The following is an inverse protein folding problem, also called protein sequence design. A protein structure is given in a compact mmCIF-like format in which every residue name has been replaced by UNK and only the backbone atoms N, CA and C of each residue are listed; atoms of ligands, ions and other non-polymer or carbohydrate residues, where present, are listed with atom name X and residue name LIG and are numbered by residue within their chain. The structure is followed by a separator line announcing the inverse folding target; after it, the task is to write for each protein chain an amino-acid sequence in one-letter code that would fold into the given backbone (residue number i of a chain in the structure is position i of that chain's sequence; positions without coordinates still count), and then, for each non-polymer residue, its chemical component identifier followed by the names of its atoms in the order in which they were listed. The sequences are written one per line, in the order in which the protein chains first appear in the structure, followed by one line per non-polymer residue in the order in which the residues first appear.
data_IF_669729184695
#
_entry.id   IF_669729184695
#
_cell.length_a   1.000
_cell.length_b   1.000
_cell.length_c   1.000
_cell.angle_alpha   90.00
_cell.angle_beta   90.00
_cell.angle_gamma   90.00
#
_symmetry.space_group_name_H-M   'P 1'
#
loop_
_entity.id
_entity.type
_entity.pdbx_description
1 polymer ?
#
# COMPACT_ATOMS: atom_id res chain seq x y z
N UNK A 1 8.63 2.78 35.88
CA UNK A 1 8.00 2.70 34.34
C UNK A 1 9.17 1.36 33.63
N UNK A 2 9.03 0.50 33.25
CA UNK A 2 9.39 -1.03 32.62
C UNK A 2 9.26 -0.76 31.27
N UNK A 3 10.81 -0.52 30.97
CA UNK A 3 11.17 0.28 29.80
C UNK A 3 11.05 -0.97 28.53
N UNK A 4 9.86 -0.74 27.68
CA UNK A 4 9.64 -2.17 26.65
C UNK A 4 11.08 -2.19 25.73
N UNK A 5 11.76 -3.13 25.51
CA UNK A 5 12.51 -3.78 24.59
C UNK A 5 12.32 -3.60 23.53
N UNK A 6 13.06 -3.12 22.07
CA UNK A 6 12.71 -2.98 20.74
C UNK A 6 12.79 -4.19 19.98
N UNK A 7 12.83 -5.94 21.11
CA UNK A 7 12.77 -6.91 20.67
C UNK A 7 11.12 -7.23 20.43
N UNK A 8 10.72 -6.57 21.69
CA UNK A 8 9.30 -6.85 22.03
C UNK A 8 7.88 -5.92 21.37
N UNK A 9 9.02 -4.64 20.64
CA UNK A 9 7.80 -4.29 19.44
C UNK A 9 7.66 -5.62 18.27
N UNK A 10 6.44 -5.38 17.89
CA UNK A 10 6.41 -6.20 16.84
C UNK A 10 6.81 -5.86 15.34
N UNK A 11 7.11 -6.66 15.12
CA UNK A 11 8.15 -6.83 13.54
C UNK A 11 7.18 -7.03 13.18
N UNK A 12 6.66 -5.43 12.59
CA UNK A 12 5.70 -4.68 11.47
C UNK A 12 6.43 -5.28 9.96
N UNK A 13 5.91 -5.40 9.24
CA UNK A 13 6.47 -5.61 7.67
C UNK A 13 5.88 -4.43 6.76
N UNK A 14 7.09 -4.25 6.05
CA UNK A 14 6.77 -3.29 5.01
C UNK A 14 6.66 -3.43 3.32
N UNK A 15 5.83 -3.22 3.03
CA UNK A 15 5.85 -3.84 1.52
C UNK A 15 5.40 -2.28 0.33
N UNK A 16 6.16 -2.93 -0.58
CA UNK A 16 5.68 -2.19 -1.68
C UNK A 16 4.28 -1.44 -2.02
N UNK A 17 3.80 -0.86 -2.10
CA UNK A 17 2.10 -0.52 -2.12
C UNK A 17 1.59 0.43 -0.47
N UNK A 18 2.03 -0.44 0.25
CA UNK A 18 2.42 0.28 1.53
C UNK A 18 2.10 2.38 1.82
N UNK A 19 1.01 2.26 2.72
CA UNK A 19 1.08 3.63 3.06
C UNK A 19 1.66 3.95 4.39
N UNK A 20 2.37 5.02 4.48
CA UNK A 20 3.24 5.47 5.26
C UNK A 20 3.06 6.82 6.03
N UNK A 21 3.24 7.14 7.37
CA UNK A 21 2.92 8.38 8.18
C UNK A 21 5.23 8.47 8.63
N UNK A 22 5.40 9.67 8.06
CA UNK A 22 6.85 10.12 8.60
C UNK A 22 7.10 11.20 8.50
N UNK A 23 8.05 11.75 9.75
CA UNK A 23 8.12 13.11 9.79
C UNK A 23 9.57 13.65 8.95
N UNK A 24 9.44 14.68 8.12
CA UNK A 24 10.56 15.32 7.06
C UNK A 24 11.89 15.69 8.03
N UNK A 25 12.86 15.34 7.56
CA UNK A 25 14.09 16.23 8.29
C UNK A 25 14.38 17.40 7.88
N UNK A 26 13.60 18.03 6.52
CA UNK A 26 13.81 19.00 6.32
C UNK A 26 13.30 20.34 6.78
N UNK A 27 12.72 19.88 7.89
CA UNK A 27 12.32 20.84 9.02
C UNK A 27 12.71 20.70 10.78
N UNK A 28 12.35 21.35 11.34
CA UNK A 28 12.64 21.70 12.79
C UNK A 28 11.37 20.57 13.29
N UNK A 29 12.50 20.12 14.35
CA UNK A 29 10.94 19.04 14.94
C UNK A 29 9.86 20.01 15.85
N UNK A 30 8.84 19.54 15.16
CA UNK A 30 7.19 20.09 15.87
C UNK A 30 6.72 21.80 15.15
N UNK A 31 7.54 21.65 14.10
CA UNK A 31 6.95 22.43 12.71
C UNK A 31 5.81 21.60 12.14
N UNK A 32 4.61 22.44 11.96
CA UNK A 32 3.36 21.18 11.59
C UNK A 32 3.55 20.92 9.93
N UNK A 33 4.99 21.56 9.31
CA UNK A 33 5.28 20.76 7.88
C UNK A 33 6.38 20.03 7.91
N UNK A 34 6.80 19.63 8.82
CA UNK A 34 7.56 18.08 9.02
C UNK A 34 6.65 16.91 8.29
N UNK A 35 5.57 16.74 8.74
CA UNK A 35 4.76 15.34 8.65
C UNK A 35 4.45 15.05 7.36
N UNK A 36 4.06 14.32 6.99
CA UNK A 36 4.02 13.29 5.60
C UNK A 36 3.23 12.15 5.70
N UNK A 37 2.45 12.26 4.40
CA UNK A 37 1.89 10.90 4.37
C UNK A 37 2.08 10.73 3.15
N UNK A 38 2.64 9.30 2.85
CA UNK A 38 3.32 8.94 1.44
C UNK A 38 2.86 6.97 1.18
N UNK A 39 3.23 6.76 0.20
CA UNK A 39 3.04 5.17 -0.59
C UNK A 39 4.68 4.83 -0.32
N UNK A 40 4.86 3.75 -0.32
CA UNK A 40 6.17 3.13 -0.47
C UNK A 40 6.25 2.28 -1.60
N UNK A 41 7.37 2.92 -2.70
CA UNK A 41 6.93 2.99 -4.13
C UNK A 41 7.86 1.59 -3.77
N UNK A 42 9.09 1.22 -3.48
CA UNK A 42 10.23 0.07 -3.61
C UNK A 42 10.46 -0.46 -2.19
N UNK A 43 10.95 -1.45 -2.11
CA UNK A 43 11.88 -1.90 -0.86
C UNK A 43 12.79 -2.69 -1.09
N UNK A 44 14.03 -2.62 -0.56
CA UNK A 44 15.36 -3.00 -0.88
C UNK A 44 15.94 -3.22 0.63
N UNK A 45 15.74 -4.81 1.03
CA UNK A 45 16.33 -5.15 2.69
C UNK A 45 18.06 -4.89 2.22
N UNK A 46 18.46 -5.04 1.10
CA UNK A 46 19.99 -5.06 1.51
C UNK A 46 20.40 -3.74 1.61
N UNK A 47 19.63 -2.49 0.88
CA UNK A 47 20.19 -1.22 1.63
C UNK A 47 19.96 -0.44 2.55
N UNK A 48 21.10 -0.50 3.83
CA UNK A 48 20.93 -0.70 4.82
C UNK A 48 20.67 0.60 5.59
N UNK A 49 20.98 1.80 4.66
CA UNK A 49 20.69 3.35 4.72
C UNK A 49 19.40 3.80 4.09
N UNK A 50 19.11 3.47 3.17
CA UNK A 50 17.77 3.80 2.93
C UNK A 50 16.95 2.43 2.34
N UNK A 51 16.18 1.36 3.11
CA UNK A 51 15.72 0.34 2.90
C UNK A 51 14.47 0.80 1.95
N UNK A 52 13.82 1.82 1.41
CA UNK A 52 12.81 1.93 0.56
C UNK A 52 12.87 3.40 0.26
N UNK A 53 12.02 3.44 -1.07
CA UNK A 53 12.19 4.38 -1.65
C UNK A 53 9.91 5.11 -1.52
N UNK A 54 9.79 6.18 -1.26
CA UNK A 54 8.90 7.20 -1.35
C UNK A 54 7.85 7.26 -2.39
N UNK A 55 6.61 7.74 -2.60
CA UNK A 55 6.58 8.64 -3.45
C UNK A 55 6.81 9.83 -3.57
N UNK A 56 7.02 10.87 -2.74
CA UNK A 56 7.84 12.11 -2.00
C UNK A 56 9.40 12.37 -3.03
N UNK A 57 9.33 11.07 -3.07
CA UNK A 57 11.27 10.68 -3.46
C UNK A 57 12.00 11.51 -2.27
N UNK A 58 11.50 11.74 -1.00
CA UNK A 58 12.53 11.72 -0.05
C UNK A 58 13.27 10.64 0.74
N UNK A 59 14.63 10.81 0.59
CA UNK A 59 15.07 9.60 0.99
C UNK A 59 14.83 9.32 2.85
N UNK A 60 14.37 8.56 3.15
CA UNK A 60 13.99 7.86 4.34
C UNK A 60 15.07 6.99 5.13
N UNK A 61 16.30 7.86 5.91
CA UNK A 61 16.59 6.68 6.63
C UNK A 61 16.37 6.25 7.66
N UNK A 62 16.89 4.99 7.63
CA UNK A 62 16.74 3.92 8.72
C UNK A 62 16.60 4.03 10.32
N UNK A 63 16.91 5.20 10.51
CA UNK A 63 16.60 5.85 11.93
C UNK A 63 15.60 7.13 12.00
N UNK A 64 14.76 7.06 11.22
CA UNK A 64 13.27 7.99 11.02
C UNK A 64 12.38 6.83 11.57
N UNK A 65 11.54 7.77 12.70
CA UNK A 65 10.12 7.54 13.31
C UNK A 65 9.23 7.19 11.55
N UNK A 66 8.49 6.17 11.74
CA UNK A 66 7.87 5.81 10.53
C UNK A 66 6.53 4.92 11.34
N UNK A 67 5.42 5.06 10.54
CA UNK A 67 4.38 4.36 11.02
C UNK A 67 3.44 3.77 9.98
N UNK A 68 3.39 2.70 9.80
CA UNK A 68 2.55 2.36 8.78
C UNK A 68 0.59 2.56 8.96
N UNK A 69 -0.10 3.22 7.92
CA UNK A 69 -1.27 3.66 8.23
C UNK A 69 -1.99 2.36 7.34
N UNK A 70 -1.75 2.34 6.26
CA UNK A 70 -2.78 1.09 5.05
C UNK A 70 -1.62 0.39 4.63
N UNK A 71 -2.61 -0.76 4.71
CA UNK A 71 -1.59 -1.52 3.70
C UNK A 71 -1.91 -1.82 1.97
N UNK A 72 -1.06 -2.59 1.02
CA UNK A 72 -1.02 -2.11 0.18
C UNK A 72 -2.92 -2.58 -0.94
N UNK A 73 -3.35 -3.18 -0.28
CA UNK A 73 -4.85 -3.05 -0.42
C UNK A 73 -5.70 -1.86 0.14
N UNK A 74 -5.56 -1.18 0.67
CA UNK A 74 -5.93 0.01 1.28
C UNK A 74 -6.36 -0.43 2.49
N UNK A 75 -6.57 -1.38 3.04
CA UNK A 75 -7.14 -1.62 4.48
C UNK A 75 -6.13 -1.09 6.01
N UNK A 76 -7.28 -0.46 6.39
CA UNK A 76 -6.27 0.11 7.94
C UNK A 76 -4.84 -0.47 8.46
N UNK A 77 -4.23 -0.43 9.02
CA UNK A 77 -2.91 -1.65 10.12
C UNK A 77 -3.56 -0.86 11.41
N UNK A 78 -4.30 -1.57 12.50
CA UNK A 78 -4.95 -1.73 13.19
C UNK A 78 -4.00 -1.60 14.44
N UNK A 79 -4.13 -0.70 15.39
CA UNK A 79 -2.95 -0.67 16.35
C UNK A 79 -1.66 -0.26 15.66
N UNK A 80 -1.50 0.45 14.75
CA UNK A 80 -0.05 0.85 13.64
C UNK A 80 0.68 1.64 14.94
N UNK A 81 1.83 2.07 15.43
CA UNK A 81 2.76 2.81 16.66
C UNK A 81 3.74 3.20 15.71
N UNK A 82 4.06 4.03 15.88
CA UNK A 82 5.46 5.07 15.34
C UNK A 82 6.71 4.05 16.17
N UNK A 83 7.52 3.45 15.26
CA UNK A 83 8.93 3.38 15.64
C UNK A 83 10.16 3.35 14.25
N UNK A 84 11.23 2.79 14.93
CA UNK A 84 12.46 3.30 13.99
C UNK A 84 12.06 2.21 12.68
N UNK A 85 12.77 2.71 11.34
CA UNK A 85 12.68 2.25 10.17
C UNK A 85 13.44 0.65 10.30
N UNK A 86 14.46 0.55 10.81
CA UNK A 86 15.15 -0.42 10.90
C UNK A 86 14.69 -1.93 11.58
N UNK A 87 13.34 -1.58 12.67
CA UNK A 87 12.81 -2.28 12.95
C UNK A 87 11.33 -3.57 12.59
N UNK A 88 11.14 -2.28 11.24
CA UNK A 88 10.56 -3.13 10.14
C UNK A 88 10.91 -4.33 9.47
N UNK A 89 10.35 -5.15 8.71
CA UNK A 89 11.11 -6.14 7.94
C UNK A 89 10.73 -5.84 6.79
N UNK A 90 11.70 -5.66 5.79
CA UNK A 90 11.45 -5.11 4.30
C UNK A 90 11.01 -6.30 3.47
N UNK A 91 10.54 -5.44 2.19
CA UNK A 91 9.85 -7.00 1.23
C UNK A 91 10.80 -6.56 -0.05
N UNK A 92 11.47 -6.79 -0.41
CA UNK A 92 11.70 -6.17 -2.02
C UNK A 92 11.28 -6.09 -3.08
N UNK A 93 10.91 -5.19 -4.07
CA UNK A 93 9.68 -5.51 -4.80
C UNK A 93 9.65 -3.65 -5.58
N UNK A 94 9.24 -3.46 -6.63
CA UNK A 94 8.93 -2.02 -6.81
C UNK A 94 7.09 -2.05 -7.23
N UNK A 95 6.61 -1.02 -7.09
CA UNK A 95 5.04 -1.25 -7.87
C UNK A 95 5.36 0.29 -8.67
N UNK A 96 4.76 0.15 -9.78
CA UNK A 96 4.77 1.06 -10.94
C UNK A 96 3.95 1.95 -10.55
N UNK A 97 4.52 3.46 -10.01
CA UNK A 97 3.61 4.92 -9.39
C UNK A 97 3.68 4.98 -10.98
N UNK A 98 2.23 5.55 -10.96
CA UNK A 98 1.12 5.65 -12.23
C UNK A 98 1.36 7.10 -11.91
N UNK A 99 2.15 8.00 -12.78
CA UNK A 99 1.89 9.51 -12.44
C UNK A 99 0.51 10.16 -11.97
N UNK A 100 0.20 11.32 -11.50
CA UNK A 100 -0.51 11.59 -11.14
C UNK A 100 -2.02 11.96 -12.36
N UNK A 101 -1.11 12.42 -13.65
CA UNK A 101 -1.79 12.01 -14.91
C UNK A 101 -2.56 11.14 -15.22
N UNK A 102 -1.66 9.85 -14.76
CA UNK A 102 -2.33 8.30 -15.26
C UNK A 102 -3.28 8.18 -14.04
N UNK A 103 -2.97 7.92 -13.15
CA UNK A 103 -3.80 8.18 -11.56
C UNK A 103 -5.23 8.87 -11.97
N UNK A 104 -5.50 10.26 -12.07
CA UNK A 104 -6.95 10.59 -13.34
C UNK A 104 -7.03 10.18 -13.93
N UNK A 105 -6.65 9.76 -14.93
CA UNK A 105 -7.32 8.79 -15.92
C UNK A 105 -7.59 7.45 -16.29
N UNK A 106 -7.19 7.37 -14.66
CA UNK A 106 -7.24 5.42 -14.38
C UNK A 106 -8.90 5.94 -13.91
N UNK A 107 -9.28 6.74 -12.63
CA UNK A 107 -10.18 7.19 -11.64
C UNK A 107 -11.14 7.51 -12.59
N UNK A 108 -10.81 8.22 -13.69
CA UNK A 108 -11.91 8.59 -14.92
C UNK A 108 -12.35 7.54 -15.85
N UNK A 109 -11.83 6.27 -16.21
CA UNK A 109 -12.24 5.29 -17.20
C UNK A 109 -12.82 4.32 -16.06
N UNK A 110 -12.65 4.27 -14.38
CA UNK A 110 -13.40 3.39 -13.75
C UNK A 110 -15.04 4.07 -13.50
N UNK A 111 -14.96 5.45 -13.81
CA UNK A 111 -15.98 5.93 -13.29
C UNK A 111 -17.40 5.91 -14.35
N UNK A 112 -16.43 5.50 -15.77
CA UNK A 112 -17.43 5.43 -16.87
C UNK A 112 -18.27 3.93 -17.02
N UNK A 113 -17.73 3.26 -16.17
CA UNK A 113 -18.65 1.92 -15.80
C UNK A 113 -20.22 2.09 -15.36
N UNK A 114 -21.38 2.76 -16.38
CA UNK A 114 -22.37 2.60 -15.51
C UNK A 114 -23.33 1.32 -15.45
N UNK A 115 -24.04 1.10 -14.50
CA UNK A 115 -24.83 -0.30 -14.15
C UNK A 115 -25.41 -0.10 -15.02
N UNK A 116 -25.98 -0.30 -16.13
CA UNK A 116 -26.78 -0.70 -16.84
C UNK A 116 -27.00 -1.61 -17.87
N UNK A 117 -27.09 -2.88 -17.51
CA UNK A 117 -28.13 -3.61 -18.03
C UNK A 117 -28.26 -5.08 -17.12
N UNK A 118 -29.69 -4.52 -17.13
CA UNK A 118 -30.80 -5.50 -16.53
C UNK A 118 -31.51 -5.86 -17.10
N UNK A 119 -32.31 -6.88 -17.27
CA UNK A 119 -33.37 -7.77 -17.51
C UNK A 119 -33.38 -7.76 -19.80
N UNK A 120 -33.29 -8.77 -19.51
CA UNK A 120 -34.24 -9.75 -20.98
C UNK A 120 -33.83 -11.11 -21.08
N UNK A 121 -33.47 -12.39 -20.61
CA UNK A 121 -34.64 -12.93 -21.22
C UNK A 121 -35.20 -14.45 -19.89
N UNK A 122 -36.08 -14.59 -19.70
CA UNK A 122 -36.48 -15.85 -18.51
C UNK A 122 -35.79 -17.00 -19.72
N UNK A 123 -35.47 -17.53 -18.65
CA UNK A 123 -36.15 -19.22 -18.73
C UNK A 123 -36.68 -19.86 -20.20
N UNK A 124 -35.89 -20.91 -20.12
CA UNK A 124 -36.33 -22.30 -20.69
C UNK A 124 -35.23 -23.51 -21.11
N UNK A 125 -35.55 -24.75 -19.90
CA UNK A 125 -35.44 -26.23 -20.25
C UNK A 125 -36.77 -26.45 -20.48
N UNK A 126 -36.88 -27.64 -20.95
CA UNK A 126 -36.45 -29.04 -21.04
C UNK A 126 -36.13 -29.73 -22.67
N UNK A 127 -35.87 -30.79 -22.37
CA UNK A 127 -35.74 -32.05 -22.56
C UNK A 127 -34.25 -32.96 -23.97
N UNK A 128 -34.13 -34.03 -23.68
CA UNK A 128 -33.98 -35.24 -24.22
C UNK A 128 -33.46 -35.18 -25.27
N UNK A 129 -32.55 -36.07 -26.66
CA UNK A 129 -32.69 -37.15 -27.32
C UNK A 129 -31.17 -37.11 -27.91
N UNK A 130 -30.36 -38.51 -27.57
CA UNK A 130 -29.96 -39.50 -28.27
C UNK A 130 -28.88 -39.09 -29.41
N UNK A 131 -28.22 -39.43 -29.32
CA UNK A 131 -26.60 -39.99 -30.37
C UNK A 131 -27.07 -40.13 -31.80
N UNK A 132 -26.22 -40.76 -32.89
CA UNK A 132 -25.44 -42.15 -33.47
C UNK A 132 -24.45 -41.60 -33.73
N UNK A 133 -23.78 -42.74 -33.34
CA UNK A 133 -22.48 -43.43 -34.08
C UNK A 133 -22.86 -43.49 -35.79
N UNK A 134 -22.00 -43.66 -36.29
CA UNK A 134 -21.57 -45.29 -37.11
C UNK A 134 -20.31 -45.78 -36.77
#
# INVERSE_FOLDING_TARGET
MVGVSAKQLRYEGLRPGDSVEYYSFAFVAGDPRDHRLTTVISGDATNLKYPIQVATEEPIPTEMMVKRITDRHGNDVNGAKWHKLRTFTFFNGIIAVLTEREQKVFMTSSSIVSPSVSRLTQETRPNELLLPTP
#
